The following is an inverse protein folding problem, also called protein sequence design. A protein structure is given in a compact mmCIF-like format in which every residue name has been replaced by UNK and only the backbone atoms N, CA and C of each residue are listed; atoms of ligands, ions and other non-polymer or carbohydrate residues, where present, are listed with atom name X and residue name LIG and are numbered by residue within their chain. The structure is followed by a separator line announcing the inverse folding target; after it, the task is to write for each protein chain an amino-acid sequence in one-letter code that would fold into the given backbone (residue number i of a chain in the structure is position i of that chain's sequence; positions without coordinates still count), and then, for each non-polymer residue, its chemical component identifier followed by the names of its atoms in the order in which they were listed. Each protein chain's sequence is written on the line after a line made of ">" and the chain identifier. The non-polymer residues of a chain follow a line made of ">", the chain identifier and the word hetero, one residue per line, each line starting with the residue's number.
data_IF_011466974204
#
_entry.id   IF_011466974204
#
_cell.length_a   1.000
_cell.length_b   1.000
_cell.length_c   1.000
_cell.angle_alpha   90.00
_cell.angle_beta   90.00
_cell.angle_gamma   90.00
#
_symmetry.space_group_name_H-M   'P 1'
#
loop_
_entity.id
_entity.type
_entity.pdbx_description
1 polymer ?
#
# COMPACT_ATOMS: atom_id res chain seq x y z
N UNK A 1 -40.49 -32.05 -28.40
CA UNK A 1 -40.31 -33.59 -27.49
C UNK A 1 -38.90 -32.85 -26.14
N UNK A 2 -39.12 -33.18 -25.35
CA UNK A 2 -38.12 -33.31 -24.29
C UNK A 2 -37.23 -32.02 -24.73
N UNK A 3 -37.38 -30.94 -23.39
CA UNK A 3 -36.68 -30.80 -22.09
C UNK A 3 -35.14 -30.52 -21.74
N UNK A 4 -34.47 -29.48 -21.36
CA UNK A 4 -33.85 -29.42 -20.20
C UNK A 4 -32.60 -29.65 -20.77
N UNK A 5 -31.37 -28.59 -19.75
CA UNK A 5 -30.34 -28.49 -18.95
C UNK A 5 -30.45 -26.87 -18.54
N UNK A 6 -30.13 -26.48 -17.21
CA UNK A 6 -29.38 -25.06 -16.96
C UNK A 6 -28.15 -25.03 -17.05
N UNK A 7 -27.69 -23.69 -16.41
CA UNK A 7 -26.87 -23.05 -15.80
C UNK A 7 -26.70 -21.63 -15.61
N UNK A 8 -27.39 -21.36 -15.14
CA UNK A 8 -27.29 -19.58 -14.36
C UNK A 8 -25.56 -19.48 -13.55
N UNK A 9 -24.54 -18.95 -14.75
CA UNK A 9 -23.70 -18.26 -14.07
C UNK A 9 -23.41 -16.67 -14.06
N UNK A 10 -23.96 -16.19 -12.87
CA UNK A 10 -23.72 -15.07 -12.11
C UNK A 10 -22.21 -15.16 -11.70
N UNK A 11 -21.78 -14.29 -11.94
CA UNK A 11 -20.22 -14.38 -10.61
C UNK A 11 -19.26 -15.06 -11.43
N UNK A 12 -18.30 -14.04 -12.13
CA UNK A 12 -16.90 -13.83 -11.17
C UNK A 12 -16.25 -12.49 -12.12
N UNK A 13 -15.92 -11.69 -10.58
CA UNK A 13 -15.78 -10.26 -10.45
C UNK A 13 -15.31 -9.57 -11.56
N UNK A 14 -16.04 -8.35 -11.94
CA UNK A 14 -15.35 -7.16 -12.98
C UNK A 14 -14.06 -7.19 -13.10
N UNK A 15 -13.02 -7.48 -14.09
CA UNK A 15 -12.34 -7.62 -14.56
C UNK A 15 -10.79 -6.64 -13.96
N UNK A 16 -9.85 -6.91 -13.66
CA UNK A 16 -8.12 -6.24 -12.98
C UNK A 16 -8.41 -5.16 -14.00
N UNK A 17 -8.93 -4.19 -14.01
CA UNK A 17 -8.91 -2.71 -15.14
C UNK A 17 -8.02 -1.24 -14.17
N UNK A 18 -7.91 -1.60 -12.90
CA UNK A 18 -7.60 -0.52 -12.28
C UNK A 18 -6.11 -0.25 -11.96
N UNK A 19 -4.91 -0.75 -12.58
CA UNK A 19 -3.33 -0.79 -12.02
C UNK A 19 -3.11 0.42 -13.15
N UNK A 20 -3.89 1.61 -13.30
CA UNK A 20 -3.10 2.82 -14.14
C UNK A 20 -3.89 4.30 -13.64
N UNK A 21 -3.91 4.57 -12.69
CA UNK A 21 -4.09 5.50 -11.99
C UNK A 21 -3.44 5.16 -10.17
N UNK A 22 -2.46 5.86 -9.41
CA UNK A 22 -2.20 5.88 -7.91
C UNK A 22 -2.80 6.04 -7.63
N UNK A 23 -4.09 6.38 -7.78
CA UNK A 23 -5.57 6.96 -7.02
C UNK A 23 -6.74 6.77 -7.37
N UNK A 24 -6.85 5.76 -7.64
CA UNK A 24 -8.28 4.81 -8.16
C UNK A 24 -8.87 4.15 -7.36
N UNK A 25 -8.16 3.65 -6.51
CA UNK A 25 -8.27 2.70 -5.69
C UNK A 25 -8.42 2.49 -3.89
N UNK A 26 -7.80 3.40 -3.86
CA UNK A 26 -7.41 4.06 -2.23
C UNK A 26 -8.37 5.24 -1.89
N UNK A 27 -9.87 5.13 -1.35
CA UNK A 27 -10.53 6.34 -1.00
C UNK A 27 -9.72 7.51 0.20
N UNK A 28 -9.58 8.57 -0.66
CA UNK A 28 -9.53 9.52 0.34
C UNK A 28 -9.51 9.31 1.99
N UNK A 29 -8.43 9.55 2.86
CA UNK A 29 -9.07 9.37 4.08
C UNK A 29 -9.35 10.58 4.64
N UNK A 30 -11.04 10.58 4.62
CA UNK A 30 -12.13 11.60 5.80
C UNK A 30 -11.95 11.04 7.06
N UNK A 31 -11.98 12.14 7.76
CA UNK A 31 -12.24 11.50 9.41
C UNK A 31 -12.78 10.44 9.91
N UNK A 32 -13.70 9.72 9.09
CA UNK A 32 -14.63 9.06 9.64
C UNK A 32 -14.22 7.59 8.73
N UNK A 33 -13.30 7.71 7.84
CA UNK A 33 -13.49 6.01 6.79
C UNK A 33 -12.03 5.19 7.11
N UNK A 34 -10.85 5.95 8.20
CA UNK A 34 -9.91 5.03 8.69
C UNK A 34 -10.02 4.08 8.43
N UNK A 35 -10.29 2.68 8.77
CA UNK A 35 -10.50 1.51 8.24
C UNK A 35 -10.44 1.21 6.58
N UNK A 36 -11.63 1.43 6.49
CA UNK A 36 -11.31 1.37 4.85
C UNK A 36 -10.06 1.86 4.36
N UNK A 37 -9.98 3.15 4.37
CA UNK A 37 -8.43 4.02 3.59
C UNK A 37 -7.14 2.77 4.00
N UNK A 38 -6.99 2.37 5.49
CA UNK A 38 -6.17 1.62 5.62
C UNK A 38 -5.86 -0.28 4.82
N UNK A 39 -7.01 -0.37 4.83
CA UNK A 39 -7.09 -2.19 4.10
C UNK A 39 -6.68 -1.66 2.57
N UNK A 40 -7.23 -0.05 2.03
CA UNK A 40 -7.05 -0.16 0.99
C UNK A 40 -5.69 0.08 0.82
N UNK A 41 -5.27 0.64 1.13
CA UNK A 41 -3.67 1.22 1.27
C UNK A 41 -2.96 0.19 1.44
N UNK A 42 -3.20 -0.61 2.74
CA UNK A 42 -2.14 -1.98 2.64
C UNK A 42 -2.06 -2.64 1.63
N UNK A 43 -3.51 -3.36 1.09
CA UNK A 43 -3.87 -4.14 -0.32
C UNK A 43 -2.55 -3.06 -1.42
N UNK A 44 -2.70 -2.13 -1.65
CA UNK A 44 -2.23 -1.41 -3.04
C UNK A 44 -0.29 -1.54 -2.33
N UNK A 45 -0.05 -0.93 -1.06
CA UNK A 45 1.61 -1.85 -1.15
C UNK A 45 1.84 -2.87 -1.06
N UNK A 46 1.05 -3.45 -0.44
CA UNK A 46 1.21 -5.27 -0.72
C UNK A 46 1.33 -5.36 -2.16
N UNK A 47 0.29 -5.32 -3.06
CA UNK A 47 0.53 -5.28 -4.61
C UNK A 47 1.96 -4.54 -5.45
N UNK A 48 2.26 -3.57 -4.88
CA UNK A 48 3.28 -3.26 -5.39
C UNK A 48 4.84 -3.59 -4.51
N UNK A 49 4.85 -4.45 -3.66
CA UNK A 49 5.77 -4.95 -2.81
C UNK A 49 6.50 -4.04 -2.18
N UNK A 50 6.13 -2.68 -1.75
CA UNK A 50 6.18 -1.34 -1.16
C UNK A 50 6.39 -1.88 0.38
N UNK A 51 5.15 -2.32 0.65
CA UNK A 51 4.78 -2.99 2.27
C UNK A 51 5.91 -3.62 3.27
N UNK A 52 6.82 -3.71 2.52
CA UNK A 52 8.81 -4.78 3.13
C UNK A 52 9.04 -4.11 4.42
N UNK A 53 8.88 -2.47 4.04
CA UNK A 53 9.23 -1.60 5.10
C UNK A 53 8.02 -1.65 6.08
N UNK A 54 7.06 -1.95 5.94
CA UNK A 54 5.78 -1.86 6.85
C UNK A 54 5.92 -3.21 7.99
N UNK A 55 6.21 -4.27 7.14
CA UNK A 55 6.03 -6.07 7.60
C UNK A 55 7.41 -5.99 8.47
N UNK A 56 8.57 -5.39 8.11
CA UNK A 56 10.09 -5.57 8.54
C UNK A 56 10.56 -4.18 8.98
N UNK A 57 11.65 -4.48 10.44
CA UNK A 57 11.76 -3.33 11.57
C UNK A 57 12.97 -2.12 10.63
N UNK A 58 12.97 -1.22 11.17
CA UNK A 58 14.25 -0.74 10.19
C UNK A 58 15.58 -0.92 10.83
N UNK A 59 15.95 -1.47 9.54
CA UNK A 59 17.54 -1.72 9.91
C UNK A 59 18.77 -1.04 10.31
N UNK A 60 19.28 -1.35 10.98
CA UNK A 60 20.86 -0.87 11.58
C UNK A 60 21.42 -0.05 10.57
N UNK A 61 21.66 1.67 10.59
CA UNK A 61 22.47 2.29 10.03
C UNK A 61 23.76 1.96 9.78
N UNK A 62 24.20 1.66 8.38
CA UNK A 62 25.41 0.79 7.63
C UNK A 62 26.47 1.74 8.06
N UNK A 63 27.57 1.00 8.44
CA UNK A 63 28.77 1.38 8.66
C UNK A 63 29.81 0.78 7.47
N UNK A 64 30.86 1.24 8.08
CA UNK A 64 32.27 0.54 6.99
C UNK A 64 32.45 -1.06 7.35
N UNK A 65 31.71 -2.01 7.80
CA UNK A 65 32.07 -3.23 7.90
C UNK A 65 30.74 -3.90 7.59
N UNK A 66 29.76 -2.38 7.21
CA UNK A 66 28.61 -3.82 6.68
C UNK A 66 28.60 -4.47 5.24
N UNK A 67 28.52 -6.04 5.39
CA UNK A 67 27.71 -6.74 4.22
C UNK A 67 27.21 -5.99 3.36
N UNK A 68 27.42 -6.53 2.11
CA UNK A 68 26.76 -6.00 0.57
C UNK A 68 25.33 -6.50 0.83
N UNK A 69 24.95 -7.70 1.55
CA UNK A 69 23.65 -8.29 1.98
C UNK A 69 22.87 -7.10 2.82
N UNK A 70 23.91 -6.77 4.06
CA UNK A 70 22.73 -5.64 4.87
C UNK A 70 22.53 -4.51 4.14
N UNK A 71 23.86 -3.62 3.15
CA UNK A 71 23.75 -2.97 2.23
C UNK A 71 22.34 -3.19 1.76
N UNK A 72 21.91 -3.64 0.61
CA UNK A 72 21.41 -4.19 -0.22
C UNK A 72 20.10 -3.90 0.86
N UNK A 73 19.44 -4.82 1.82
CA UNK A 73 18.49 -4.71 2.82
C UNK A 73 18.12 -3.48 3.34
N UNK A 74 19.21 -2.78 3.39
CA UNK A 74 18.84 -1.50 3.65
C UNK A 74 18.82 -0.27 2.82
N UNK A 75 18.62 -0.34 1.30
CA UNK A 75 18.52 0.36 0.01
C UNK A 75 16.99 -0.24 0.10
N UNK A 76 16.81 -1.65 -0.24
CA UNK A 76 14.97 -2.01 -0.19
C UNK A 76 14.31 -1.31 0.55
N UNK A 77 14.88 -1.24 2.65
CA UNK A 77 13.58 -1.23 3.10
C UNK A 77 13.75 0.47 3.12
N UNK A 78 14.73 1.57 2.66
CA UNK A 78 14.39 2.94 2.63
C UNK A 78 13.75 3.20 1.46
N UNK A 79 13.94 2.56 0.37
CA UNK A 79 13.05 2.66 -0.81
C UNK A 79 11.34 2.25 -0.82
N UNK A 80 11.35 0.91 0.47
CA UNK A 80 10.10 0.42 0.35
C UNK A 80 9.07 1.89 1.69
N UNK A 81 9.88 2.59 2.18
CA UNK A 81 9.89 3.37 3.06
C UNK A 81 9.23 4.42 3.06
N UNK A 82 10.07 4.86 1.76
CA UNK A 82 10.23 6.29 1.01
C UNK A 82 8.47 6.33 0.49
N UNK A 83 8.74 5.35 -0.21
CA UNK A 83 7.19 4.82 -1.16
C UNK A 83 5.75 4.55 -0.70
N UNK A 84 5.98 4.24 0.75
CA UNK A 84 4.52 3.98 1.09
C UNK A 84 4.46 5.33 1.85
N UNK A 85 5.41 6.29 2.86
CA UNK A 85 5.15 7.23 2.86
C UNK A 85 4.72 8.53 2.14
N UNK A 86 4.86 8.52 0.64
CA UNK A 86 4.43 8.84 -0.36
C UNK A 86 2.94 8.64 -1.14
N UNK A 87 2.54 7.49 -1.09
CA UNK A 87 1.33 6.79 -0.93
C UNK A 87 0.51 7.63 -0.18
N UNK A 88 0.73 7.09 1.50
CA UNK A 88 0.20 7.57 2.39
C UNK A 88 -0.18 8.96 2.24
N UNK A 89 0.87 9.84 2.08
CA UNK A 89 0.52 11.34 2.12
C UNK A 89 -0.10 11.77 0.95
N UNK A 90 0.38 11.26 -0.43
CA UNK A 90 -0.97 11.50 -1.36
C UNK A 90 -2.74 10.84 -1.14
N UNK A 91 -2.53 9.90 -0.55
CA UNK A 91 -4.36 9.65 -0.18
C UNK A 91 -4.43 10.08 0.84
N UNK A 92 -4.05 11.48 1.73
CA UNK A 92 -4.87 11.78 2.72
C UNK A 92 -5.37 13.43 1.80
N UNK A 93 -7.07 13.47 2.48
CA UNK A 93 -7.33 14.64 2.16
C UNK A 93 -6.91 16.01 2.03
N UNK A 94 -6.74 16.75 1.82
CA UNK A 94 -5.95 18.28 1.35
C UNK A 94 -7.03 18.95 2.90
N UNK A 95 -8.41 18.36 3.40
CA UNK A 95 -8.73 19.08 4.51
C UNK A 95 -8.25 18.89 5.69
N UNK A 96 -7.66 17.38 6.10
CA UNK A 96 -7.16 17.04 7.10
C UNK A 96 -5.79 16.91 6.88
N UNK A 97 -5.00 17.23 5.90
CA UNK A 97 -3.67 16.74 5.74
C UNK A 97 -2.78 17.92 6.86
N UNK A 98 -2.99 18.91 7.04
CA UNK A 98 -2.15 19.93 7.88
C UNK A 98 -2.03 19.19 9.23
N UNK A 99 -3.50 18.50 9.76
CA UNK A 99 -3.40 17.73 10.62
C UNK A 99 -3.00 16.93 11.72
N UNK A 100 -1.96 16.16 9.95
CA UNK A 100 -1.42 14.82 10.56
C UNK A 100 0.07 14.92 10.60
N UNK A 101 0.94 15.12 11.45
CA UNK A 101 1.90 15.09 11.54
C UNK A 101 3.08 14.16 10.32
N UNK A 102 3.90 14.60 9.66
CA UNK A 102 5.01 13.60 9.07
C UNK A 102 5.93 12.58 9.67
N UNK A 103 6.16 11.70 9.42
CA UNK A 103 6.76 10.20 10.06
C UNK A 103 7.26 10.30 9.41
N UNK A 104 8.53 10.28 9.77
CA UNK A 104 10.02 9.21 9.14
C UNK A 104 9.66 7.33 8.71
N UNK A 105 9.76 7.13 9.32
CA UNK A 105 9.42 5.59 9.19
C UNK A 105 7.23 5.28 8.82
N UNK A 106 7.52 4.40 7.84
CA UNK A 106 5.79 4.24 7.25
C UNK A 106 4.91 3.39 8.58
N UNK A 107 5.91 2.61 8.86
CA UNK A 107 5.32 1.73 10.03
C UNK A 107 4.41 2.39 11.28
N UNK A 108 4.97 3.69 11.48
CA UNK A 108 4.82 4.71 12.78
C UNK A 108 3.83 5.53 12.29
N UNK A 109 3.17 5.94 10.95
CA UNK A 109 2.28 6.39 10.17
C UNK A 109 0.95 6.17 10.70
#
# INVERSE_FOLDING_TARGET
>A
MSNSMSSSLTGFSTALSAVTAPNQGIPPLTGDNFAAWKDALMLTLGLLDFDYALRENKPSDLTTQSTVAEQIAHEKWTRCNRMSLMFMKQSISNAIRGAIPDFEDAKTY
#
